data_IF_947518229683
#
_entry.id   IF_947518229683
#
_cell.length_a   1.000
_cell.length_b   1.000
_cell.length_c   1.000
_cell.angle_alpha   90.00
_cell.angle_beta   90.00
_cell.angle_gamma   90.00
#
_symmetry.space_group_name_H-M   'P 1'
#
loop_
_entity.id
_entity.type
_entity.pdbx_description
1 polymer ?
#
# COMPACT_ATOMS: atom_id res chain seq x y z
N UNK A 1 -8.56 -51.69 -42.68
CA UNK A 1 -8.67 -51.96 -40.97
C UNK A 1 -8.11 -53.44 -40.35
N UNK A 2 -6.77 -52.67 -39.64
CA UNK A 2 -6.16 -53.03 -39.42
C UNK A 2 -4.94 -51.83 -37.95
N UNK A 3 -4.52 -52.23 -37.07
CA UNK A 3 -4.70 -52.73 -35.89
C UNK A 3 -4.12 -52.14 -34.80
N UNK A 4 -4.81 -51.17 -33.92
CA UNK A 4 -3.65 -50.73 -32.86
C UNK A 4 -3.19 -51.20 -31.64
N UNK A 5 -2.00 -51.77 -31.82
CA UNK A 5 -1.79 -52.35 -30.42
C UNK A 5 -1.13 -51.02 -29.48
N UNK A 6 -1.19 -51.44 -28.32
CA UNK A 6 -0.98 -50.77 -27.17
C UNK A 6 0.20 -51.00 -25.97
N UNK A 7 0.41 -50.03 -25.08
CA UNK A 7 1.16 -49.69 -24.46
C UNK A 7 2.71 -49.58 -24.04
N UNK A 8 3.60 -49.30 -23.40
CA UNK A 8 3.04 -49.09 -22.01
C UNK A 8 3.57 -47.79 -20.62
N UNK A 9 3.15 -48.72 -19.58
CA UNK A 9 2.58 -47.89 -18.21
C UNK A 9 4.15 -47.56 -17.68
N UNK A 10 4.37 -46.58 -16.91
CA UNK A 10 4.72 -47.04 -15.09
C UNK A 10 4.57 -45.04 -14.64
N UNK A 11 4.37 -44.91 -13.47
CA UNK A 11 4.13 -45.64 -11.93
C UNK A 11 4.01 -44.39 -10.87
N UNK A 12 2.73 -43.70 -10.32
CA UNK A 12 2.58 -42.85 -9.11
C UNK A 12 3.42 -43.72 -7.77
N UNK A 13 4.62 -42.71 -7.79
CA UNK A 13 5.15 -43.02 -6.24
C UNK A 13 4.64 -41.95 -5.37
N UNK A 14 3.83 -42.87 -4.51
CA UNK A 14 3.11 -42.71 -3.33
C UNK A 14 4.32 -42.83 -2.56
N UNK A 15 4.91 -41.50 -2.01
CA UNK A 15 5.91 -41.48 -0.75
C UNK A 15 5.33 -40.80 0.29
N UNK A 16 4.17 -41.69 1.29
CA UNK A 16 3.89 -41.75 2.83
C UNK A 16 5.15 -41.36 3.49
N UNK A 17 5.27 -40.77 4.21
CA UNK A 17 5.87 -40.46 5.46
C UNK A 17 6.22 -39.25 5.56
N UNK A 18 5.81 -38.20 6.66
CA UNK A 18 5.37 -38.40 7.62
C UNK A 18 4.97 -37.30 9.10
N UNK A 19 4.18 -37.42 9.87
CA UNK A 19 3.77 -36.56 10.91
C UNK A 19 5.16 -36.33 11.79
N UNK A 20 5.47 -35.52 11.61
CA UNK A 20 6.22 -34.52 13.39
C UNK A 20 5.64 -33.13 13.70
N UNK A 21 4.88 -33.19 14.76
CA UNK A 21 4.25 -32.31 15.32
C UNK A 21 5.67 -31.56 16.33
N UNK A 22 5.63 -30.01 16.24
CA UNK A 22 6.65 -29.55 16.64
C UNK A 22 6.30 -27.88 17.50
N UNK A 23 5.38 -28.72 18.83
CA UNK A 23 4.77 -27.63 19.54
C UNK A 23 5.77 -26.77 20.30
N UNK A 24 6.25 -25.65 19.60
CA UNK A 24 6.76 -24.52 20.30
C UNK A 24 6.04 -23.59 21.61
N UNK A 25 5.90 -23.93 22.68
CA UNK A 25 4.82 -23.38 23.60
C UNK A 25 6.14 -22.30 24.29
N UNK A 26 5.58 -20.94 23.38
CA UNK A 26 6.97 -19.44 23.99
C UNK A 26 5.79 -18.75 24.51
N UNK A 27 5.81 -18.90 26.27
CA UNK A 27 5.42 -17.90 27.22
C UNK A 27 5.79 -16.59 26.79
N UNK A 28 4.32 -15.39 26.41
CA UNK A 28 4.79 -14.27 26.57
C UNK A 28 3.68 -13.69 28.03
N UNK A 29 4.86 -12.99 29.28
CA UNK A 29 4.62 -12.62 30.28
C UNK A 29 3.87 -11.30 29.89
N UNK A 30 2.77 -11.04 30.76
CA UNK A 30 1.29 -9.70 31.05
C UNK A 30 2.55 -8.49 31.29
N UNK A 31 1.83 -7.74 30.35
CA UNK A 31 2.47 -6.33 30.59
C UNK A 31 0.53 -5.84 30.90
N UNK A 32 0.34 -6.08 32.31
CA UNK A 32 -0.50 -4.62 32.45
C UNK A 32 -0.22 -3.06 32.53
N UNK A 33 -0.55 -2.55 31.91
CA UNK A 33 -0.68 -1.41 31.63
C UNK A 33 -1.30 -0.18 30.88
N UNK A 34 -2.07 -0.33 30.68
CA UNK A 34 -3.14 0.95 30.81
C UNK A 34 -4.49 1.11 30.86
N UNK A 35 -5.31 1.30 32.46
CA UNK A 35 -6.49 1.65 32.58
C UNK A 35 -6.96 2.92 32.75
N UNK A 36 -6.87 3.80 31.57
CA UNK A 36 -8.22 5.62 32.12
C UNK A 36 -9.56 5.14 31.20
N UNK A 37 -9.99 5.46 32.28
CA UNK A 37 -11.65 5.67 32.23
C UNK A 37 -12.51 6.44 31.69
N UNK A 38 -13.64 6.10 31.48
CA UNK A 38 -14.82 7.01 30.38
C UNK A 38 -15.24 8.35 30.82
N UNK A 39 -15.43 8.51 29.15
CA UNK A 39 -16.14 9.90 28.94
C UNK A 39 -16.53 9.36 27.69
N UNK A 40 -17.95 9.74 27.28
CA UNK A 40 -19.56 10.15 27.64
C UNK A 40 -20.35 10.03 26.08
N UNK A 41 -21.44 9.39 26.68
CA UNK A 41 -22.37 9.29 26.01
C UNK A 41 -23.30 10.78 24.63
N UNK A 42 -23.26 10.42 23.55
CA UNK A 42 -23.86 11.42 23.05
C UNK A 42 -24.40 11.15 21.54
N UNK A 43 -25.35 11.34 20.74
CA UNK A 43 -25.43 11.26 20.12
C UNK A 43 -25.23 12.81 18.67
N UNK A 44 -25.58 12.08 17.73
CA UNK A 44 -25.60 13.61 16.44
C UNK A 44 -24.34 14.14 15.85
N UNK A 45 -25.15 13.82 14.50
CA UNK A 45 -24.29 14.31 12.74
C UNK A 45 -23.21 15.46 13.58
N UNK A 46 -22.13 15.25 12.43
CA UNK A 46 -22.20 16.26 11.65
C UNK A 46 -20.49 15.79 10.79
N UNK A 47 -20.38 16.21 9.50
CA UNK A 47 -19.35 16.53 8.74
C UNK A 47 -18.04 16.02 9.03
N UNK A 48 -17.40 15.08 8.46
CA UNK A 48 -16.14 14.75 8.14
C UNK A 48 -15.17 15.89 7.31
N UNK A 49 -15.41 17.16 8.17
CA UNK A 49 -14.33 18.40 7.24
C UNK A 49 -13.35 18.13 8.33
N UNK A 50 -12.25 17.76 7.50
CA UNK A 50 -11.19 17.23 8.48
C UNK A 50 -10.17 17.64 7.80
N UNK A 51 -9.12 18.71 6.69
CA UNK A 51 -8.43 18.59 6.15
C UNK A 51 -6.79 18.18 7.41
N UNK A 52 -6.19 17.14 7.21
CA UNK A 52 -5.60 16.48 7.58
C UNK A 52 -4.77 15.83 6.71
N UNK A 53 -4.02 16.33 5.64
CA UNK A 53 -3.08 15.82 5.16
C UNK A 53 -1.97 15.30 5.50
N UNK A 54 -2.04 14.70 6.62
CA UNK A 54 -0.42 14.29 7.55
C UNK A 54 0.54 13.21 6.47
N UNK A 55 1.38 14.00 6.14
CA UNK A 55 2.48 12.66 5.49
C UNK A 55 2.85 11.91 5.76
N UNK A 56 2.43 9.99 5.49
CA UNK A 56 2.36 8.78 5.84
C UNK A 56 3.55 8.12 5.29
N UNK A 57 4.23 7.56 5.70
CA UNK A 57 5.14 6.20 5.23
C UNK A 57 4.98 5.04 5.99
N UNK A 58 4.27 4.12 5.16
CA UNK A 58 4.63 2.83 5.62
C UNK A 58 5.38 1.96 5.19
N UNK A 59 5.83 1.11 6.16
CA UNK A 59 7.13 0.02 6.03
C UNK A 59 6.42 -1.26 6.17
N UNK A 60 6.99 -2.09 5.57
CA UNK A 60 6.99 -3.97 5.68
C UNK A 60 7.06 -4.03 7.08
N UNK A 61 6.64 -4.81 8.00
CA UNK A 61 7.10 -5.54 9.15
C UNK A 61 5.98 -4.95 10.43
N UNK A 62 4.67 -4.43 10.46
CA UNK A 62 4.03 -4.03 11.06
C UNK A 62 2.26 -4.05 10.63
N UNK A 63 1.51 -5.20 10.92
CA UNK A 63 0.47 -5.49 9.84
C UNK A 63 -1.00 -3.87 10.31
N UNK A 64 -0.09 -3.41 11.76
CA UNK A 64 -1.66 -2.26 11.98
C UNK A 64 -1.23 -1.56 11.06
N UNK A 65 0.32 -0.98 10.87
CA UNK A 65 0.52 0.04 9.97
C UNK A 65 -0.54 0.07 8.59
N UNK A 66 -0.19 -1.13 8.11
CA UNK A 66 -0.68 -1.35 7.00
C UNK A 66 -2.40 -0.89 6.43
N UNK A 67 -3.19 -1.11 7.28
CA UNK A 67 -4.41 -0.44 7.61
C UNK A 67 -4.18 0.76 8.49
N UNK A 68 -3.65 1.55 8.78
CA UNK A 68 -3.55 2.82 8.86
C UNK A 68 -3.30 3.42 7.72
N UNK A 69 -2.33 3.13 7.20
CA UNK A 69 -1.84 3.79 5.75
C UNK A 69 -2.84 3.50 4.58
N UNK A 70 -3.37 2.97 5.11
CA UNK A 70 -4.90 2.19 3.86
C UNK A 70 -5.90 2.99 4.27
N UNK A 71 -5.60 4.10 5.62
CA UNK A 71 -6.96 5.00 5.76
C UNK A 71 -6.39 6.37 5.33
N UNK A 72 -5.27 6.37 4.33
CA UNK A 72 -4.77 7.56 4.22
C UNK A 72 -5.36 7.45 2.49
N UNK A 73 -4.79 6.51 1.83
CA UNK A 73 -5.31 6.35 0.36
C UNK A 73 -6.76 6.58 0.87
N UNK A 74 -7.18 6.03 1.70
CA UNK A 74 -8.79 4.98 1.42
C UNK A 74 -10.27 6.40 1.66
N UNK A 75 -8.99 7.63 1.88
CA UNK A 75 -10.85 8.53 2.09
C UNK A 75 -10.81 9.22 0.56
N UNK A 76 -12.06 8.88 -0.25
CA UNK A 76 -12.79 9.44 -1.31
C UNK A 76 -12.28 10.93 -1.78
N UNK A 77 -11.79 11.80 -0.60
CA UNK A 77 -11.47 13.47 -0.78
C UNK A 77 -10.24 13.50 -1.13
N UNK A 78 -9.51 12.54 -0.29
CA UNK A 78 -8.03 12.27 -0.59
C UNK A 78 -7.81 11.71 -2.58
N UNK A 79 -8.30 10.76 -2.91
CA UNK A 79 -8.62 10.78 -4.25
C UNK A 79 -8.89 11.92 -5.10
N UNK A 80 -9.86 12.24 -4.42
CA UNK A 80 -10.48 13.28 -5.41
C UNK A 80 -9.40 14.68 -5.75
N UNK A 81 -8.60 15.08 -4.27
CA UNK A 81 -7.62 15.67 -4.47
C UNK A 81 -6.00 15.24 -4.82
N UNK A 82 -6.05 14.26 -5.23
CA UNK A 82 -5.07 13.28 -5.67
C UNK A 82 -4.71 14.04 -7.51
N UNK A 83 -3.27 14.36 -7.72
CA UNK A 83 -3.05 14.42 -9.16
C UNK A 83 -2.02 13.04 -9.84
N UNK A 84 -1.95 12.32 -8.44
CA UNK A 84 -0.95 10.86 -8.93
C UNK A 84 -1.28 10.00 -7.69
N UNK A 85 -1.55 8.64 -7.95
CA UNK A 85 -2.26 7.70 -6.58
C UNK A 85 -1.55 6.29 -8.22
N UNK A 86 -0.67 6.00 -7.38
CA UNK A 86 -0.34 5.46 -8.42
C UNK A 86 0.73 3.94 -7.96
N UNK A 87 0.60 2.51 -8.10
CA UNK A 87 1.36 1.19 -7.97
C UNK A 87 2.70 1.14 -9.14
N UNK A 88 4.04 0.93 -8.56
CA UNK A 88 5.14 0.55 -9.43
C UNK A 88 6.54 -0.09 -9.15
N UNK A 89 7.01 -0.07 -9.51
CA UNK A 89 8.85 -0.44 -8.70
C UNK A 89 9.79 0.96 -9.14
N UNK A 90 10.54 1.34 -8.34
CA UNK A 90 10.70 2.45 -8.23
C UNK A 90 12.73 1.57 -8.90
N UNK A 91 12.12 2.96 -10.26
CA UNK A 91 14.00 2.62 -11.09
C UNK A 91 15.57 3.55 -10.94
N UNK A 92 14.87 4.38 -10.25
CA UNK A 92 15.96 5.93 -9.77
C UNK A 92 15.30 6.17 -8.64
N UNK A 93 16.78 6.34 -7.97
CA UNK A 93 16.58 7.62 -7.01
C UNK A 93 17.45 8.34 -6.79
N UNK A 94 17.22 10.02 -7.42
CA UNK A 94 18.92 10.54 -8.03
C UNK A 94 18.24 12.01 -6.23
N UNK A 95 19.83 11.97 -5.51
CA UNK A 95 19.26 12.95 -5.09
C UNK A 95 18.96 14.23 -5.74
N UNK A 96 18.36 15.20 -4.97
CA UNK A 96 18.10 16.75 -5.18
C UNK A 96 19.06 17.59 -4.83
N UNK A 97 19.84 18.05 -5.19
CA UNK A 97 20.96 19.49 -4.89
C UNK A 97 20.50 19.92 -4.03
N UNK A 98 21.52 20.74 -2.42
CA UNK A 98 20.79 21.48 -1.67
C UNK A 98 19.53 21.08 -0.53
N UNK A 99 18.53 19.83 -1.18
CA UNK A 99 18.02 19.34 -0.14
C UNK A 99 17.56 18.30 0.12
N UNK A 100 16.89 17.78 1.55
CA UNK A 100 16.96 16.37 1.88
C UNK A 100 16.05 15.36 1.17
N UNK A 101 16.29 15.58 -0.03
CA UNK A 101 14.94 14.91 -1.21
C UNK A 101 15.47 13.93 -1.93
N UNK A 102 14.52 13.36 -2.70
CA UNK A 102 14.98 12.13 -3.74
C UNK A 102 13.94 12.36 -5.04
N UNK A 103 14.72 12.85 -5.96
CA UNK A 103 13.70 12.31 -7.07
C UNK A 103 13.54 11.04 -7.69
N UNK A 104 12.21 10.51 -7.54
CA UNK A 104 12.03 8.88 -7.59
C UNK A 104 11.63 8.87 -9.00
N UNK A 105 12.36 7.98 -9.90
CA UNK A 105 11.69 7.33 -11.15
C UNK A 105 11.20 6.24 -10.93
N UNK A 106 9.63 6.09 -10.92
CA UNK A 106 8.74 4.96 -10.67
C UNK A 106 8.08 4.01 -12.35
N UNK A 107 8.52 3.20 -12.13
CA UNK A 107 8.03 2.43 -13.51
C UNK A 107 6.69 1.88 -12.77
N UNK A 108 5.42 2.51 -13.43
CA UNK A 108 4.13 2.27 -13.18
C UNK A 108 4.07 0.51 -13.61
N UNK A 109 3.02 0.10 -12.61
CA UNK A 109 2.89 -1.23 -12.72
C UNK A 109 1.01 -0.73 -12.56
N UNK A 110 0.70 0.29 -11.91
CA UNK A 110 -0.89 0.53 -12.50
C UNK A 110 -1.08 1.53 -11.39
N UNK A 111 -2.02 2.12 -12.74
CA UNK A 111 -2.48 4.00 -12.07
C UNK A 111 -3.86 3.65 -11.43
N UNK A 112 -4.16 4.63 -10.25
CA UNK A 112 -5.76 4.29 -9.76
C UNK A 112 -6.07 6.15 -9.79
N UNK A 113 -5.40 6.82 -9.74
CA UNK A 113 -5.34 8.20 -10.03
C UNK A 113 -4.33 8.65 -11.16
N UNK A 114 -4.47 8.32 -12.85
CA UNK A 114 -3.81 8.86 -13.65
C UNK A 114 -3.16 10.85 -13.64
N UNK A 115 -1.94 10.81 -13.12
CA UNK A 115 -1.06 12.10 -13.32
C UNK A 115 -1.36 12.17 -15.24
N UNK A 116 -0.65 13.61 -15.17
CA UNK A 116 -1.51 14.05 -16.78
C UNK A 116 -0.19 13.50 -18.00
N UNK A 117 0.38 12.48 -17.46
CA UNK A 117 0.99 11.35 -18.23
C UNK A 117 0.84 10.28 -18.05
N UNK A 118 0.53 9.45 -19.44
CA UNK A 118 -0.13 7.78 -19.64
C UNK A 118 1.05 7.27 -20.04
N UNK A 119 2.37 7.40 -19.75
CA UNK A 119 3.72 6.60 -19.80
C UNK A 119 3.77 5.70 -18.94
N UNK A 120 4.50 4.33 -19.29
CA UNK A 120 4.60 3.67 -18.01
C UNK A 120 5.19 4.10 -16.62
N UNK A 121 5.74 5.60 -17.40
CA UNK A 121 6.88 6.22 -15.57
C UNK A 121 6.41 7.18 -15.40
N UNK A 122 6.85 7.64 -14.42
CA UNK A 122 6.12 8.83 -13.77
C UNK A 122 7.62 9.18 -12.68
N UNK A 123 7.41 10.29 -12.61
CA UNK A 123 8.78 10.77 -11.64
C UNK A 123 7.97 11.73 -10.82
N UNK A 124 8.53 11.76 -9.58
CA UNK A 124 8.01 12.45 -8.40
C UNK A 124 9.50 12.88 -7.58
N UNK A 125 9.04 14.07 -6.80
CA UNK A 125 9.66 14.48 -5.70
C UNK A 125 9.70 13.73 -4.37
N UNK A 126 10.47 13.39 -3.61
CA UNK A 126 10.38 12.49 -2.16
C UNK A 126 10.73 13.30 -1.22
N UNK A 127 10.26 13.32 -0.13
CA UNK A 127 11.10 14.09 1.37
C UNK A 127 11.93 13.16 1.94
N UNK A 128 13.05 12.71 2.39
CA UNK A 128 14.11 11.97 2.70
C UNK A 128 12.98 11.73 4.21
N UNK A 129 12.72 12.48 4.62
CA UNK A 129 11.42 12.76 6.49
C UNK A 129 10.55 11.47 6.28
N UNK A 130 9.66 11.55 5.09
CA UNK A 130 8.71 10.50 5.23
C UNK A 130 9.22 9.36 4.37
N UNK A 131 9.94 8.85 3.51
CA UNK A 131 10.53 7.89 3.35
C UNK A 131 12.25 7.56 2.39
N UNK A 132 12.75 6.75 2.59
CA UNK A 132 14.05 6.79 1.78
C UNK A 132 13.63 5.02 1.24
N UNK A 133 13.44 5.64 -0.51
CA UNK A 133 13.21 4.56 -1.72
C UNK A 133 14.48 4.24 -1.99
N UNK A 134 14.84 2.93 -3.04
CA UNK A 134 16.23 2.18 -3.52
C UNK A 134 15.36 2.12 -4.60
N UNK A 135 16.17 1.91 -5.91
CA UNK A 135 16.04 0.98 -7.20
C UNK A 135 15.39 -0.58 -6.80
N UNK A 136 14.02 -0.84 -7.37
CA UNK A 136 13.69 -2.06 -7.04
C UNK A 136 12.44 -2.58 -5.86
N UNK A 137 12.59 -1.14 -5.30
CA UNK A 137 11.88 -1.18 -4.22
C UNK A 137 9.72 -1.20 -4.91
N UNK A 138 9.45 -1.62 -4.65
CA UNK A 138 7.64 -1.95 -4.67
C UNK A 138 7.37 -1.01 -4.00
N UNK A 139 6.19 0.11 -4.45
CA UNK A 139 5.55 1.30 -3.51
C UNK A 139 4.34 1.15 -4.43
N UNK A 140 3.00 1.60 -3.50
CA UNK A 140 2.32 2.60 -3.87
C UNK A 140 2.53 3.93 -3.59
N UNK A 141 1.93 4.96 -4.49
CA UNK A 141 3.13 6.14 -3.93
C UNK A 141 1.11 7.36 -4.23
N UNK A 142 1.45 8.25 -3.63
CA UNK A 142 0.38 9.57 -3.58
C UNK A 142 0.84 10.70 -3.67
N UNK A 143 0.31 11.65 -4.39
CA UNK A 143 0.73 13.17 -5.06
C UNK A 143 -0.90 13.92 -5.04
N UNK A 144 -0.45 14.86 -4.14
CA UNK A 144 -2.00 15.67 -3.86
C UNK A 144 -1.37 16.65 -5.43
N UNK A 145 -2.71 17.28 -5.57
CA UNK A 145 -2.65 18.14 -6.59
C UNK A 145 -1.48 19.87 -5.91
N UNK A 146 -2.19 20.06 -5.20
CA UNK A 146 -1.78 21.36 -4.28
C UNK A 146 -0.13 21.01 -3.66
N UNK A 147 0.58 19.90 -3.93
CA UNK A 147 1.54 19.43 -3.29
C UNK A 147 2.89 19.17 -4.38
N UNK A 148 4.04 19.86 -4.33
CA UNK A 148 5.40 19.42 -5.32
C UNK A 148 5.42 18.42 -4.92
N UNK A 149 6.04 17.77 -3.89
CA UNK A 149 6.30 16.31 -3.48
C UNK A 149 5.43 15.24 -3.01
N UNK A 150 5.60 13.82 -3.14
CA UNK A 150 4.87 12.88 -2.49
C UNK A 150 4.21 13.14 -1.13
N UNK A 151 2.88 12.89 -0.64
CA UNK A 151 2.53 13.32 0.70
C UNK A 151 2.35 11.59 1.15
N UNK A 152 2.16 10.68 0.62
CA UNK A 152 2.01 9.38 1.07
C UNK A 152 2.60 8.54 0.18
N UNK A 153 3.33 7.41 0.63
CA UNK A 153 4.38 6.51 0.45
C UNK A 153 4.34 5.32 1.40
N UNK A 154 3.44 4.08 0.46
CA UNK A 154 3.40 2.81 1.14
C UNK A 154 4.09 1.64 0.55
N UNK A 155 5.39 0.77 1.20
CA UNK A 155 5.83 -0.33 0.54
C UNK A 155 5.52 -1.59 1.59
N UNK A 156 5.62 -2.22 0.46
CA UNK A 156 5.52 -3.70 0.80
C UNK A 156 4.23 -4.81 0.01
N UNK A 157 4.38 -5.53 -0.04
CA UNK A 157 3.16 -6.24 -1.14
C UNK A 157 1.88 -5.77 -0.37
N UNK A 158 1.74 -6.67 0.57
CA UNK A 158 0.68 -7.10 1.66
C UNK A 158 0.28 -5.75 2.16
N UNK A 159 0.93 -4.47 2.25
CA UNK A 159 0.63 -3.32 2.96
C UNK A 159 -0.02 -2.09 1.47
N UNK A 160 0.80 -2.76 0.22
CA UNK A 160 -0.30 -1.94 -1.06
C UNK A 160 -1.59 -3.14 -1.41
N UNK A 161 -1.32 -4.32 -1.42
CA UNK A 161 -2.65 -4.77 -1.66
C UNK A 161 -3.88 -4.47 -0.38
N UNK A 162 -3.87 -4.04 1.07
CA UNK A 162 -4.46 -3.26 1.78
C UNK A 162 -5.01 -2.49 1.14
N UNK A 163 -4.19 -1.33 1.13
CA UNK A 163 -4.52 0.12 0.43
C UNK A 163 -5.39 0.05 -0.98
N UNK A 164 -4.91 -1.28 -1.93
CA UNK A 164 -5.63 -1.17 -2.98
C UNK A 164 -7.41 -1.47 -2.68
N UNK A 165 -7.72 -2.48 -1.99
CA UNK A 165 -8.46 -2.30 -1.30
C UNK A 165 -9.68 -1.42 -1.15
N UNK A 166 -9.32 -0.73 -0.37
CA UNK A 166 -9.71 0.84 0.21
C UNK A 166 -9.92 1.88 -0.64
N UNK A 167 -8.46 2.23 -1.89
CA UNK A 167 -8.53 2.94 -3.13
C UNK A 167 -9.80 2.18 -4.04
N UNK A 168 -9.97 0.76 -4.01
CA UNK A 168 -10.67 0.63 -4.89
C UNK A 168 -12.23 0.90 -4.51
N UNK A 169 -12.63 0.68 -2.96
CA UNK A 169 -13.57 0.97 -2.51
C UNK A 169 -14.16 2.42 -2.66
N UNK A 170 -13.32 3.50 -2.50
CA UNK A 170 -13.26 4.75 -2.52
C UNK A 170 -13.24 5.61 -3.35
N UNK A 171 -12.53 5.21 -4.79
CA UNK A 171 -12.71 5.59 -6.21
C UNK A 171 -14.19 6.11 -6.73
N UNK A 172 -15.19 5.69 -6.55
CA UNK A 172 -16.48 5.67 -7.34
C UNK A 172 -16.88 6.79 -6.53
N UNK A 173 -16.82 7.19 -5.31
CA UNK A 173 -17.17 8.10 -4.61
C UNK A 173 -16.07 9.66 -5.00
N UNK A 174 -15.17 9.40 -4.90
CA UNK A 174 -14.58 10.36 -5.30
C UNK A 174 -14.10 11.14 -6.58
N UNK A 175 -15.11 10.52 -7.48
CA UNK A 175 -15.40 10.93 -8.70
C UNK A 175 -16.42 12.22 -8.72
N UNK A 176 -17.34 12.10 -7.69
CA UNK A 176 -18.50 12.91 -7.40
C UNK A 176 -18.08 14.31 -6.42
N UNK A 177 -16.64 14.62 -6.08
CA UNK A 177 -16.43 14.95 -4.89
C UNK A 177 -15.31 15.78 -5.81
N UNK A 178 -15.79 17.56 -5.23
CA UNK A 178 -14.64 18.36 -5.87
C UNK A 178 -13.27 18.93 -5.05
N UNK A 179 -12.09 18.81 -5.49
CA UNK A 179 -10.87 19.66 -4.17
C UNK A 179 -11.50 21.33 -4.20
N UNK A 180 -11.70 21.50 -3.35
CA UNK A 180 -11.60 22.70 -3.02
C UNK A 180 -12.24 22.78 -1.41
#
# INVERSE_FOLDING_TARGET
LFRSVPAPRRRPFRLALGVLAAACAGVVVTGLGWLVVQSGSGATDDTAGGSAADKSAVRPGNPSAGQEAALVFGTPRYLACARLVAEGTVTAAEPVPGAARHRITLRVTRAHVPGGGTGPTTTFVLDDGLARLAPGDRVLVGVLRDRPTADTVITGDRNIATARTWITASLPESRTLTCD
#
